data_IF_731766681120
#
_entry.id   IF_731766681120
#
_cell.length_a   1.000
_cell.length_b   1.000
_cell.length_c   1.000
_cell.angle_alpha   90.00
_cell.angle_beta   90.00
_cell.angle_gamma   90.00
#
_symmetry.space_group_name_H-M   'P 1'
#
loop_
_entity.id
_entity.type
_entity.pdbx_description
1 polymer ?
#
# COMPACT_ATOMS: atom_id res chain seq x y z
N UNK A 1 8.65 13.03 29.49
CA UNK A 1 8.72 11.98 29.93
C UNK A 1 7.44 11.71 30.68
N UNK A 2 6.33 10.89 29.89
CA UNK A 2 5.65 10.82 30.74
C UNK A 2 5.89 8.80 31.10
N UNK A 3 5.77 8.76 32.39
CA UNK A 3 6.19 7.49 32.59
C UNK A 3 4.81 6.38 32.16
N UNK A 4 4.95 5.40 32.00
CA UNK A 4 4.54 4.07 31.47
C UNK A 4 3.93 3.71 32.90
N UNK A 5 3.43 3.44 32.95
CA UNK A 5 2.80 2.64 34.06
C UNK A 5 3.58 1.48 34.43
N UNK A 6 3.93 1.25 35.53
CA UNK A 6 5.19 0.20 35.69
C UNK A 6 4.76 -1.19 35.83
N UNK A 7 4.51 -2.32 35.10
CA UNK A 7 4.22 -3.36 34.25
C UNK A 7 3.59 -3.76 32.97
N UNK A 8 3.51 -2.87 32.01
CA UNK A 8 4.05 -3.29 30.63
C UNK A 8 5.23 -3.73 30.25
N UNK A 9 5.14 -4.68 29.03
CA UNK A 9 6.39 -5.32 27.98
C UNK A 9 6.65 -4.08 27.15
N UNK A 10 7.47 -3.84 26.84
CA UNK A 10 8.20 -3.08 25.66
C UNK A 10 8.55 -4.25 24.28
N UNK A 11 7.60 -3.73 23.47
CA UNK A 11 7.58 -4.74 22.20
C UNK A 11 7.95 -4.61 20.86
N UNK A 12 9.43 -4.22 20.30
CA UNK A 12 9.64 -3.60 18.94
C UNK A 12 8.72 -4.58 18.00
N UNK A 13 8.84 -3.24 17.30
CA UNK A 13 8.45 -4.01 15.62
C UNK A 13 9.55 -3.33 14.70
N UNK A 14 10.38 -4.33 13.76
CA UNK A 14 10.85 -3.89 12.84
C UNK A 14 10.75 -3.80 11.82
N UNK A 15 10.90 -3.65 10.52
CA UNK A 15 10.55 -3.81 9.36
C UNK A 15 12.13 -3.15 8.57
N UNK A 16 12.93 -4.13 7.80
CA UNK A 16 13.50 -3.83 7.19
C UNK A 16 13.07 -4.38 5.11
N UNK A 17 14.04 -3.50 4.91
CA UNK A 17 14.18 -4.10 2.92
C UNK A 17 15.17 -4.87 2.88
N UNK A 18 14.60 -5.95 1.61
CA UNK A 18 15.67 -6.65 1.35
C UNK A 18 17.19 -6.86 1.39
N UNK A 19 17.32 -5.15 0.60
CA UNK A 19 18.77 -4.69 0.50
C UNK A 19 19.12 -4.10 1.87
N UNK A 20 18.70 -3.81 2.91
CA UNK A 20 18.99 -2.87 3.84
C UNK A 20 19.42 -4.27 4.81
N UNK A 21 20.46 -4.46 4.96
CA UNK A 21 21.02 -5.67 6.05
C UNK A 21 20.80 -5.33 7.24
N UNK A 22 20.64 -3.72 7.60
CA UNK A 22 20.77 -3.39 9.10
C UNK A 22 19.73 -3.41 10.01
N UNK A 23 19.42 -4.83 10.58
CA UNK A 23 18.16 -4.38 11.56
C UNK A 23 18.60 -3.48 12.60
N UNK A 24 20.40 -4.26 13.24
CA UNK A 24 20.64 -4.30 14.42
C UNK A 24 20.48 -2.51 14.64
N UNK A 25 20.23 -1.30 13.88
CA UNK A 25 20.29 -0.03 14.24
C UNK A 25 18.88 0.79 14.15
N UNK A 26 17.79 0.53 13.77
CA UNK A 26 16.75 0.74 13.79
C UNK A 26 16.30 0.80 15.61
N UNK A 27 16.28 -0.13 16.42
CA UNK A 27 16.01 0.12 17.64
C UNK A 27 17.32 -0.17 18.54
N UNK A 28 18.51 -0.05 18.00
CA UNK A 28 19.65 0.07 19.28
C UNK A 28 19.84 1.46 20.39
N UNK A 29 19.63 0.51 21.46
CA UNK A 29 19.88 1.35 22.39
C UNK A 29 18.55 1.37 22.99
N UNK A 30 17.57 0.86 22.38
CA UNK A 30 16.17 0.69 23.44
C UNK A 30 16.05 -0.57 23.90
N UNK A 31 15.51 -0.70 25.46
CA UNK A 31 15.40 -1.93 26.05
C UNK A 31 13.99 -2.38 25.69
N UNK A 32 13.95 -3.66 24.92
CA UNK A 32 12.84 -3.86 24.85
C UNK A 32 12.69 -5.64 25.29
N UNK A 33 11.64 -6.00 25.61
CA UNK A 33 10.90 -7.48 26.20
C UNK A 33 11.17 -8.59 24.75
N UNK A 34 10.67 -7.93 23.73
CA UNK A 34 10.73 -8.84 22.18
C UNK A 34 10.53 -8.21 21.53
N UNK A 35 11.14 -8.70 20.50
CA UNK A 35 11.42 -8.09 18.70
C UNK A 35 10.78 -8.98 18.25
N UNK A 36 9.86 -7.95 17.32
CA UNK A 36 9.04 -8.67 15.47
C UNK A 36 10.08 -8.33 14.35
N UNK A 37 10.20 -9.05 13.89
CA UNK A 37 11.16 -8.59 12.41
C UNK A 37 10.15 -9.04 11.35
N UNK A 38 9.50 -8.34 10.28
CA UNK A 38 9.52 -8.34 8.84
C UNK A 38 10.65 -7.95 8.14
N UNK A 39 10.69 -9.11 7.40
CA UNK A 39 11.55 -8.90 6.18
C UNK A 39 11.03 -8.98 5.02
N UNK A 40 10.32 -7.40 3.94
CA UNK A 40 9.51 -7.24 3.62
C UNK A 40 10.80 -6.57 1.83
N UNK A 41 10.28 -6.96 0.80
CA UNK A 41 10.55 -6.21 -0.71
C UNK A 41 9.64 -5.50 -0.56
N UNK A 42 9.89 -4.30 -1.09
CA UNK A 42 8.74 -3.43 -1.76
C UNK A 42 7.52 -3.33 -1.85
N UNK A 43 7.29 -4.29 -2.46
CA UNK A 43 6.18 -4.81 -3.13
C UNK A 43 4.97 -5.83 -2.21
N UNK A 44 6.20 -6.01 -1.40
CA UNK A 44 5.45 -7.46 -0.27
C UNK A 44 4.54 -6.83 0.89
N UNK A 45 3.07 -7.31 0.62
CA UNK A 45 1.89 -6.54 1.47
C UNK A 45 2.21 -7.35 3.23
N UNK A 46 2.63 -8.37 2.88
CA UNK A 46 2.21 -9.67 3.64
C UNK A 46 3.46 -9.10 5.18
N UNK A 47 2.69 -9.21 6.61
CA UNK A 47 3.19 -8.51 7.21
C UNK A 47 2.59 -10.08 8.77
N UNK A 48 3.63 -10.80 8.21
CA UNK A 48 3.04 -12.30 9.44
C UNK A 48 3.54 -11.48 11.05
N UNK A 49 5.07 -10.99 10.97
CA UNK A 49 5.30 -10.50 12.24
C UNK A 49 4.48 -9.35 13.11
N UNK A 50 4.51 -8.44 12.03
CA UNK A 50 3.94 -7.39 12.65
C UNK A 50 2.05 -7.75 13.17
N UNK A 51 1.47 -8.69 12.10
CA UNK A 51 0.23 -9.58 12.58
C UNK A 51 0.72 -9.91 14.47
N UNK A 52 1.68 -11.38 14.40
CA UNK A 52 2.27 -11.35 15.42
C UNK A 52 2.50 -10.56 16.60
N UNK A 53 3.13 -9.31 16.45
CA UNK A 53 3.29 -8.14 17.15
C UNK A 53 1.52 -8.08 17.89
N UNK A 54 0.57 -7.31 16.82
CA UNK A 54 -0.39 -6.58 17.34
C UNK A 54 -1.28 -8.12 18.23
N UNK A 55 -1.04 -9.35 18.15
CA UNK A 55 -1.83 -10.36 18.31
C UNK A 55 -1.51 -10.43 19.67
N UNK A 56 -0.20 -10.23 19.80
CA UNK A 56 0.83 -10.48 21.17
C UNK A 56 0.68 -9.20 22.37
N UNK A 57 0.32 -8.22 22.08
CA UNK A 57 0.19 -7.23 22.73
C UNK A 57 -1.09 -7.09 23.55
N UNK A 58 -0.64 -6.30 24.67
CA UNK A 58 -1.87 -6.77 26.09
C UNK A 58 -1.92 -5.48 26.46
N UNK A 59 -2.90 -4.98 27.07
CA UNK A 59 -3.30 -3.68 28.25
C UNK A 59 -2.03 -3.59 29.19
N UNK A 60 -1.48 -2.17 28.53
CA UNK A 60 -0.19 -1.75 29.83
C UNK A 60 0.80 -1.74 28.44
N UNK A 61 1.19 -2.55 27.46
CA UNK A 61 1.91 -2.71 27.01
C UNK A 61 2.43 -1.36 26.12
N UNK A 62 3.57 -1.46 25.84
CA UNK A 62 4.39 -0.65 24.36
C UNK A 62 4.63 -0.73 23.51
N UNK A 63 4.16 -0.93 22.04
CA UNK A 63 4.83 -1.08 20.89
C UNK A 63 5.57 0.15 20.46
N UNK A 64 6.72 0.08 20.44
CA UNK A 64 8.31 0.44 20.20
C UNK A 64 8.59 0.38 18.26
N UNK A 65 8.67 1.07 17.67
CA UNK A 65 8.64 1.62 16.52
C UNK A 65 9.93 2.66 16.09
N UNK A 66 10.61 1.88 15.42
CA UNK A 66 11.62 3.23 14.58
C UNK A 66 11.38 4.19 14.39
N UNK A 67 9.99 4.33 13.46
CA UNK A 67 9.54 5.34 12.53
C UNK A 67 7.87 4.77 11.89
N UNK A 68 7.30 6.27 11.31
CA UNK A 68 5.83 5.64 11.52
C UNK A 68 5.94 5.04 9.62
N UNK A 69 7.09 5.21 9.19
CA UNK A 69 6.93 4.95 7.66
C UNK A 69 6.85 3.24 7.88
N UNK A 70 8.03 2.68 8.96
CA UNK A 70 8.22 1.13 9.20
C UNK A 70 6.45 0.79 9.82
N UNK A 71 6.22 1.27 10.56
CA UNK A 71 4.87 0.79 10.94
C UNK A 71 3.55 0.85 9.88
N UNK A 72 3.34 1.59 9.11
CA UNK A 72 2.34 2.07 7.64
C UNK A 72 2.72 2.17 6.78
N UNK A 73 2.10 2.18 5.79
CA UNK A 73 2.58 2.85 4.32
C UNK A 73 1.80 4.04 3.78
N UNK A 74 0.56 3.91 4.80
CA UNK A 74 -0.66 5.35 4.20
C UNK A 74 -0.53 5.90 5.58
N UNK A 75 -1.01 7.27 5.91
CA UNK A 75 -1.47 7.55 7.38
C UNK A 75 -2.77 7.05 7.81
N UNK A 76 -3.75 6.53 6.58
CA UNK A 76 -4.81 5.72 7.16
C UNK A 76 -4.60 4.82 8.09
N UNK A 77 -3.71 3.82 7.50
CA UNK A 77 -3.31 2.84 8.18
C UNK A 77 -2.34 3.12 9.32
N UNK A 78 -1.66 3.72 9.46
CA UNK A 78 -0.76 4.43 10.76
C UNK A 78 -2.44 4.75 11.66
N UNK A 79 -3.24 5.77 11.44
CA UNK A 79 -4.27 6.13 12.55
C UNK A 79 -4.73 5.27 12.77
N UNK A 80 -5.37 4.31 12.16
CA UNK A 80 -6.44 3.33 12.14
C UNK A 80 -5.31 2.06 13.07
N UNK A 81 -4.30 2.22 12.99
CA UNK A 81 -3.26 1.09 13.70
C UNK A 81 -3.21 1.88 15.47
N UNK A 82 -3.24 2.81 14.99
CA UNK A 82 -2.99 3.24 16.52
C UNK A 82 -3.69 3.86 16.81
N UNK A 83 -5.02 3.81 17.04
CA UNK A 83 -6.14 4.08 17.42
C UNK A 83 -6.74 2.67 18.02
N UNK A 84 -6.86 2.27 17.38
CA UNK A 84 -7.03 0.39 17.44
C UNK A 84 -6.13 -0.20 19.31
N UNK A 85 -4.79 -0.12 19.15
CA UNK A 85 -3.62 0.14 19.79
C UNK A 85 -4.50 0.78 21.21
N UNK A 86 -4.72 1.70 20.72
CA UNK A 86 -4.51 2.92 22.40
C UNK A 86 -6.32 2.22 22.47
N UNK A 87 -7.13 1.95 21.86
CA UNK A 87 -8.20 1.41 22.44
C UNK A 87 -7.99 0.08 23.14
N UNK A 88 -7.04 -0.21 23.17
CA UNK A 88 -6.72 -1.54 23.92
C UNK A 88 -5.99 -1.58 24.80
N UNK A 89 -5.54 -0.11 25.18
CA UNK A 89 -4.49 0.25 26.05
C UNK A 89 -3.42 0.17 25.99
N UNK A 90 -2.50 -0.24 24.45
CA UNK A 90 -1.28 -0.48 24.35
C UNK A 90 -0.91 1.37 23.95
N UNK A 91 0.57 1.57 24.26
CA UNK A 91 0.87 2.65 24.08
C UNK A 91 1.74 2.48 22.70
N UNK A 92 1.70 3.37 21.87
CA UNK A 92 2.43 3.34 20.52
C UNK A 92 3.66 4.34 20.52
N UNK A 93 5.07 3.88 20.24
CA UNK A 93 6.04 5.23 20.57
C UNK A 93 6.87 5.00 19.40
N UNK A 94 7.10 6.02 18.41
CA UNK A 94 8.21 6.20 17.39
C UNK A 94 9.30 7.07 17.69
N UNK A 95 10.47 6.04 17.62
CA UNK A 95 11.63 6.83 18.17
C UNK A 95 12.60 8.01 17.17
N UNK A 96 12.14 7.52 16.07
CA UNK A 96 12.59 8.75 15.51
C UNK A 96 12.06 10.01 15.43
N UNK A 97 10.73 10.18 15.55
CA UNK A 97 9.78 11.23 15.39
C UNK A 97 9.72 12.01 17.06
N UNK A 98 10.20 10.77 18.00
CA UNK A 98 9.99 11.36 19.23
C UNK A 98 8.34 11.27 19.97
N UNK A 99 7.80 10.79 19.11
CA UNK A 99 6.17 11.27 19.53
C UNK A 99 5.92 9.49 20.22
N UNK A 100 4.82 9.50 21.14
CA UNK A 100 3.98 8.70 22.12
C UNK A 100 2.53 9.31 21.84
N UNK A 101 1.83 7.77 21.95
CA UNK A 101 0.79 7.89 21.65
C UNK A 101 -0.11 6.86 22.94
N UNK A 102 -0.79 7.82 23.91
CA UNK A 102 -0.89 6.78 25.04
C UNK A 102 -2.34 6.84 25.12
N UNK A 103 -3.17 6.68 24.00
CA UNK A 103 -4.75 6.60 24.72
C UNK A 103 -5.49 7.50 25.46
N UNK A 104 -4.66 8.14 26.12
CA UNK A 104 -5.02 8.85 27.07
C UNK A 104 -5.58 10.50 26.11
N UNK A 105 -7.06 10.42 26.15
CA UNK A 105 -7.32 11.65 25.29
C UNK A 105 -6.51 13.02 25.50
N UNK A 106 -5.28 12.80 25.36
CA UNK A 106 -4.80 14.30 25.32
C UNK A 106 -4.82 15.01 23.90
N UNK A 107 -5.42 15.85 23.87
CA UNK A 107 -6.19 17.02 22.77
C UNK A 107 -4.85 17.32 22.05
N UNK A 108 -3.31 17.38 22.23
CA UNK A 108 -2.22 17.09 21.49
C UNK A 108 -2.24 15.98 20.60
N UNK A 109 -2.45 14.67 21.13
CA UNK A 109 -2.33 13.23 20.22
C UNK A 109 -3.75 13.44 19.17
N UNK A 110 -4.80 13.69 19.64
CA UNK A 110 -5.58 14.24 18.38
C UNK A 110 -5.58 14.61 17.57
N UNK A 111 -4.98 15.79 18.01
CA UNK A 111 -4.59 17.05 17.07
C UNK A 111 -3.40 17.13 16.29
N UNK A 112 -2.22 16.15 16.16
CA UNK A 112 -0.82 15.74 15.98
C UNK A 112 -1.74 14.89 14.51
N UNK A 113 -2.49 13.87 15.46
CA UNK A 113 -2.94 12.65 14.22
C UNK A 113 -3.88 13.30 13.36
N UNK A 114 -4.78 14.13 13.93
CA UNK A 114 -5.61 14.72 12.51
C UNK A 114 -4.86 16.03 11.62
N UNK A 115 -3.76 16.63 11.95
CA UNK A 115 -3.09 17.09 11.54
C UNK A 115 -1.91 16.75 10.29
N UNK A 116 -1.11 15.05 11.20
CA UNK A 116 -0.84 14.19 10.23
C UNK A 116 -1.80 13.80 8.96
N UNK A 117 -3.27 13.20 9.32
CA UNK A 117 -4.26 13.08 8.25
C UNK A 117 -4.23 14.06 7.26
N UNK A 118 -4.19 15.05 7.79
CA UNK A 118 -4.77 16.10 6.32
C UNK A 118 -3.35 16.54 5.61
N UNK A 119 -2.31 16.27 5.98
CA UNK A 119 -1.28 16.48 5.29
C UNK A 119 -0.83 15.00 4.45
N UNK A 120 -1.41 14.22 5.17
CA UNK A 120 -1.15 13.03 3.67
C UNK A 120 -2.38 12.95 2.61
N UNK A 121 -3.43 13.29 3.11
CA UNK A 121 -4.78 13.34 2.08
C UNK A 121 -4.32 14.75 1.06
N UNK A 122 -3.67 15.62 1.75
CA UNK A 122 -2.94 16.73 0.48
C UNK A 122 -2.07 15.72 -0.17
N UNK A 123 -0.85 15.41 0.39
CA UNK A 123 0.08 14.58 -0.63
C UNK A 123 -0.77 13.70 -1.31
N UNK A 124 -1.75 12.83 -1.27
CA UNK A 124 -2.06 11.99 -1.99
C UNK A 124 -2.93 13.16 -2.94
N UNK A 125 -3.93 13.85 -3.00
CA UNK A 125 -4.56 14.76 -3.76
C UNK A 125 -3.70 15.02 -4.42
N UNK A 126 -1.93 15.80 -4.39
CA UNK A 126 -1.23 16.50 -5.26
C UNK A 126 -0.96 15.45 -5.88
N UNK A 127 -0.16 14.06 -5.59
CA UNK A 127 -0.14 13.27 -6.46
C UNK A 127 -1.02 12.58 -7.50
N UNK A 128 -1.98 12.56 -7.23
CA UNK A 128 -3.44 12.11 -8.28
C UNK A 128 -3.10 13.64 -9.02
N UNK A 129 -3.51 15.09 -8.89
CA UNK A 129 -3.25 16.35 -9.66
C UNK A 129 -2.34 16.26 -10.69
N UNK A 130 -1.03 15.93 -10.29
CA UNK A 130 0.27 15.37 -11.24
C UNK A 130 0.04 14.64 -11.96
N UNK A 131 -0.42 13.76 -11.57
CA UNK A 131 -1.49 12.13 -12.35
C UNK A 131 -2.00 12.58 -13.60
N UNK A 132 -3.17 13.09 -12.99
CA UNK A 132 -3.91 13.50 -14.40
C UNK A 132 -3.64 14.29 -15.08
N UNK A 133 -2.89 15.34 -14.82
CA UNK A 133 -1.58 16.49 -16.08
C UNK A 133 -0.97 15.59 -16.48
N UNK A 134 -0.40 14.49 -15.95
CA UNK A 134 1.00 13.69 -17.20
C UNK A 134 -0.28 12.86 -17.85
N UNK A 135 -0.92 12.15 -17.83
CA UNK A 135 -1.85 11.67 -18.30
C UNK A 135 -2.45 12.21 -19.27
N UNK A 136 -3.17 13.81 -19.05
CA UNK A 136 -3.31 14.74 -20.24
C UNK A 136 -2.16 15.30 -21.25
N UNK A 137 -1.78 15.49 -20.75
CA UNK A 137 -0.11 15.42 -21.56
C UNK A 137 0.21 14.29 -22.56
N UNK A 138 0.25 13.29 -22.09
CA UNK A 138 0.46 12.37 -22.85
C UNK A 138 -0.45 11.79 -23.80
N UNK A 139 -1.68 12.12 -23.51
CA UNK A 139 -2.90 11.73 -24.45
C UNK A 139 -2.52 12.88 -25.68
N UNK A 140 -2.58 14.19 -25.47
CA UNK A 140 -2.35 15.24 -26.02
C UNK A 140 -1.05 14.97 -26.70
N UNK A 141 0.11 14.47 -26.57
CA UNK A 141 1.45 13.76 -27.36
C UNK A 141 1.36 12.43 -28.11
N UNK A 142 0.06 12.06 -28.05
CA UNK A 142 -0.09 10.52 -28.89
C UNK A 142 0.69 9.64 -28.50
N UNK A 143 0.71 9.76 -27.15
CA UNK A 143 2.21 8.94 -26.35
C UNK A 143 1.34 7.58 -25.41
N UNK A 144 -0.19 8.41 -25.12
CA UNK A 144 -0.85 7.61 -24.07
C UNK A 144 -1.89 6.30 -24.93
N UNK A 145 -0.85 4.89 -25.28
CA UNK A 145 -1.16 4.10 -26.11
C UNK A 145 -2.27 3.50 -25.64
N UNK A 146 -2.97 3.13 -24.56
CA UNK A 146 -3.75 2.40 -23.18
C UNK A 146 -2.68 1.23 -23.30
N UNK A 147 -4.04 0.27 -23.33
CA UNK A 147 -3.51 -1.02 -22.65
C UNK A 147 -3.15 -1.98 -24.96
N UNK A 148 -1.57 -1.81 -25.03
CA UNK A 148 -1.38 -2.78 -26.02
C UNK A 148 -2.42 -3.93 -25.96
N UNK A 149 -2.66 -4.38 -27.62
CA UNK A 149 -3.30 -5.57 -28.15
C UNK A 149 -2.18 -6.18 -28.29
N UNK A 150 -2.14 -7.50 -27.17
CA UNK A 150 -1.35 -8.77 -27.12
C UNK A 150 -1.77 -9.75 -28.73
N UNK A 151 -2.40 -8.92 -29.32
CA UNK A 151 -2.62 -9.63 -30.72
C UNK A 151 -1.58 -9.36 -31.83
N UNK A 152 -1.01 -10.11 -32.69
CA UNK A 152 -0.30 -9.89 -33.61
C UNK A 152 -1.12 -9.23 -34.75
N UNK A 153 -0.64 -8.48 -35.58
CA UNK A 153 -1.20 -7.73 -36.51
C UNK A 153 -2.01 -8.46 -37.85
N UNK A 154 -0.84 -10.06 -37.68
CA UNK A 154 -1.83 -10.91 -38.65
C UNK A 154 -2.63 -11.42 -38.23
N UNK A 155 -2.92 -11.70 -37.39
CA UNK A 155 -4.25 -12.34 -36.66
C UNK A 155 -5.44 -11.21 -36.76
N UNK A 156 -4.86 -10.50 -36.49
CA UNK A 156 -6.34 -9.30 -36.47
C UNK A 156 -6.60 -9.18 -38.45
N UNK A 157 -5.90 -9.58 -39.11
CA UNK A 157 -6.40 -9.29 -40.45
C UNK A 157 -6.75 -10.80 -40.82
N UNK A 158 -6.52 -11.84 -40.58
CA UNK A 158 -7.18 -13.00 -40.65
C UNK A 158 -8.44 -13.31 -40.49
N UNK A 159 -8.56 -12.48 -38.94
CA UNK A 159 -10.05 -12.76 -38.50
C UNK A 159 -10.72 -11.49 -39.60
N UNK A 160 -10.28 -10.61 -40.08
CA UNK A 160 -11.36 -9.67 -40.78
C UNK A 160 -11.19 -10.48 -41.80
N UNK A 161 -10.37 -11.18 -42.88
CA UNK A 161 -10.58 -11.79 -43.72
C UNK A 161 -11.72 -13.06 -43.54
N UNK A 162 -11.23 -13.57 -42.39
CA UNK A 162 -12.95 -14.36 -42.54
C UNK A 162 -13.93 -14.26 -42.20
N UNK A 163 -13.96 -13.05 -40.98
CA UNK A 163 -15.11 -12.59 -40.98
C UNK A 163 -16.15 -11.84 -42.32
N UNK A 164 -15.15 -11.17 -42.76
CA UNK A 164 -15.53 -10.70 -44.49
C UNK A 164 -16.16 -11.95 -45.45
N UNK A 165 -15.37 -13.51 -45.39
CA UNK A 165 -16.28 -14.04 -45.99
C UNK A 165 -17.53 -14.82 -45.17
N UNK A 166 -17.95 -14.73 -44.30
CA UNK A 166 -19.49 -14.91 -44.02
C UNK A 166 -19.00 -15.79 -42.77
N UNK A 167 -18.10 -16.12 -42.40
CA UNK A 167 -17.27 -17.15 -41.60
C UNK A 167 -18.04 -16.63 -39.64
N UNK A 168 -18.80 -17.76 -39.25
CA UNK A 168 -19.06 -17.13 -37.59
C UNK A 168 -18.45 -16.30 -36.74
N UNK A 169 -18.79 -15.35 -36.53
CA UNK A 169 -18.08 -14.69 -35.34
C UNK A 169 -17.88 -15.32 -34.26
N UNK A 170 -18.96 -16.25 -33.54
CA UNK A 170 -18.38 -16.88 -32.37
C UNK A 170 -17.72 -18.34 -32.90
N UNK A 171 -17.19 -18.89 -34.20
CA UNK A 171 -16.16 -19.98 -34.41
C UNK A 171 -15.02 -19.57 -34.35
N UNK A 172 -14.78 -17.81 -35.07
CA UNK A 172 -13.75 -17.16 -34.56
C UNK A 172 -13.13 -16.77 -33.02
N UNK A 173 -14.45 -16.48 -32.58
CA UNK A 173 -13.85 -16.42 -31.33
C UNK A 173 -13.43 -17.12 -30.68
N UNK A 174 -14.08 -18.93 -30.44
CA UNK A 174 -13.24 -19.84 -29.88
C UNK A 174 -11.99 -20.16 -30.28
N UNK A 175 -12.01 -19.79 -31.54
CA UNK A 175 -10.95 -20.49 -32.41
C UNK A 175 -9.30 -19.85 -31.82
N UNK A 176 -9.19 -18.30 -31.93
CA UNK A 176 -8.60 -17.00 -31.54
C UNK A 176 -8.57 -17.14 -29.84
N UNK A 177 -8.96 -17.61 -29.08
CA UNK A 177 -9.37 -17.34 -27.62
C UNK A 177 -10.02 -16.16 -27.17
N UNK A 178 -10.52 -15.72 -27.54
CA UNK A 178 -11.34 -14.36 -27.77
C UNK A 178 -12.36 -14.14 -26.89
N UNK A 179 -12.86 -12.99 -26.63
CA UNK A 179 -14.06 -12.88 -26.07
C UNK A 179 -15.27 -12.28 -27.97
N UNK A 180 -16.08 -12.86 -27.96
CA UNK A 180 -17.25 -12.32 -28.81
C UNK A 180 -16.65 -11.02 -29.20
N UNK A 181 -17.06 -9.95 -27.87
CA UNK A 181 -17.04 -8.52 -28.12
C UNK A 181 -15.94 -7.87 -28.46
N UNK A 182 -14.89 -8.67 -28.59
CA UNK A 182 -13.27 -8.93 -28.81
C UNK A 182 -13.49 -9.08 -30.20
N UNK A 183 -13.98 -9.82 -31.08
CA UNK A 183 -13.94 -10.24 -32.53
C UNK A 183 -14.98 -8.83 -32.99
N UNK A 184 -15.76 -8.25 -32.18
CA UNK A 184 -17.01 -7.10 -32.56
C UNK A 184 -15.95 -5.66 -32.58
N UNK A 185 -15.49 -6.04 -31.83
CA UNK A 185 -14.60 -4.33 -31.42
C UNK A 185 -13.24 -4.34 -32.77
N UNK A 186 -12.94 -5.80 -33.13
CA UNK A 186 -11.84 -5.78 -34.44
C UNK A 186 -12.53 -5.41 -35.61
N UNK A 187 -13.59 -5.88 -35.86
CA UNK A 187 -14.37 -5.52 -36.53
C UNK A 187 -14.82 -4.05 -37.02
N UNK A 188 -15.27 -3.58 -36.42
CA UNK A 188 -15.23 -1.76 -35.84
C UNK A 188 -14.47 -0.97 -35.89
N UNK A 189 -13.48 -1.56 -35.83
CA UNK A 189 -12.02 -0.58 -35.44
C UNK A 189 -11.16 -0.28 -37.12
N UNK A 190 -12.07 -0.55 -38.28
CA UNK A 190 -12.03 -0.01 -39.54
C UNK A 190 -13.12 1.41 -39.71
N UNK A 191 -13.46 2.04 -39.06
CA UNK A 191 -13.88 3.17 -39.40
C UNK A 191 -13.83 3.90 -39.02
#
# INVERSE_FOLDING_TARGET
MVAAKRGGKRIGYVRVSAVDQNTARQLDGVELDKVFTDKASGKDTNRPQLKAALDYLRDGDVLVVHSMDRLARNISDLLNTVQTLNDRGVVVEFVKEGLTFTGDDSAISKLMLTIMGGVAEFERAMIRERQLEGIAKAKQAGKYRGRQSTMAGAQIKEIRVRAAAGENKSALAREFMLSRQTIYNILAAET
#
